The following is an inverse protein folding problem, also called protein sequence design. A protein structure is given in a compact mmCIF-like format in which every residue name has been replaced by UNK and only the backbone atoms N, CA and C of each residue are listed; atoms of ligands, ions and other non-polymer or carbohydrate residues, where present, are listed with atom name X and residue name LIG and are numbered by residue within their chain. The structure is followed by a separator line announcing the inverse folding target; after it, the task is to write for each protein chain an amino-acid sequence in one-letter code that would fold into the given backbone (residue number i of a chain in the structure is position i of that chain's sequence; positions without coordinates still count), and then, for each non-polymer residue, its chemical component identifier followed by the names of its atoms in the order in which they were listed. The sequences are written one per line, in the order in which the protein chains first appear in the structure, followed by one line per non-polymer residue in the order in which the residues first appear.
data_IF_898647813778
#
_entry.id   IF_898647813778
#
_cell.length_a   1.000
_cell.length_b   1.000
_cell.length_c   1.000
_cell.angle_alpha   90.00
_cell.angle_beta   90.00
_cell.angle_gamma   90.00
#
_symmetry.space_group_name_H-M   'P 1'
#
loop_
_entity.id
_entity.type
_entity.pdbx_description
1 polymer ?
#
# COMPACT_ATOMS: atom_id res chain seq x y z
N UNK A 1 -11.89 -7.29 -1.82
CA UNK A 1 -12.05 -8.67 -1.84
C UNK A 1 -12.86 -9.11 -1.12
N UNK A 2 -12.52 -9.06 0.17
CA UNK A 2 -13.18 -9.59 1.66
C UNK A 2 -13.65 -8.42 2.44
N UNK A 3 -15.12 -8.31 2.60
CA UNK A 3 -14.99 -7.29 4.07
C UNK A 3 -14.91 -6.93 5.16
N UNK A 4 -14.91 -6.28 5.82
CA UNK A 4 -14.05 -5.80 7.24
C UNK A 4 -14.58 -7.12 8.28
N UNK A 5 -15.87 -7.59 8.10
CA UNK A 5 -16.45 -8.41 8.68
C UNK A 5 -15.81 -10.33 8.24
N UNK A 6 -14.69 -9.87 7.94
CA UNK A 6 -14.22 -11.22 7.38
C UNK A 6 -14.98 -11.96 6.28
N UNK A 7 -16.19 -11.45 5.96
CA UNK A 7 -17.00 -12.27 4.42
C UNK A 7 -16.76 -12.09 3.05
N UNK A 8 -16.04 -12.92 2.81
CA UNK A 8 -15.65 -12.96 1.61
C UNK A 8 -16.89 -12.59 0.11
N UNK A 9 -16.37 -11.63 -0.51
CA UNK A 9 -17.06 -10.83 -1.51
C UNK A 9 -16.53 -11.14 -3.09
N UNK A 10 -15.78 -11.46 -2.92
CA UNK A 10 -14.89 -11.53 -4.63
C UNK A 10 -14.95 -9.90 -5.24
N UNK A 11 -14.11 -9.74 -6.19
CA UNK A 11 -13.62 -8.80 -7.56
C UNK A 11 -13.77 -9.09 -8.67
N UNK A 12 -14.16 -9.08 -9.72
CA UNK A 12 -13.20 -8.88 -10.58
C UNK A 12 -12.16 -8.53 -10.82
N UNK A 13 -11.20 -9.98 -11.48
CA UNK A 13 -9.32 -9.27 -11.15
C UNK A 13 -9.45 -9.31 -13.30
N UNK A 14 -8.87 -7.82 -12.92
CA UNK A 14 -8.62 -7.43 -14.57
C UNK A 14 -7.04 -7.30 -14.77
N UNK A 15 -6.54 -7.16 -15.57
CA UNK A 15 -4.95 -6.79 -16.18
C UNK A 15 -5.17 -5.40 -15.90
N UNK A 16 -6.08 -3.81 -16.37
CA UNK A 16 -6.52 -3.07 -16.01
C UNK A 16 -6.54 -2.58 -14.45
N UNK A 17 -7.05 -3.34 -13.68
CA UNK A 17 -7.33 -3.27 -12.18
C UNK A 17 -5.65 -3.33 -11.70
N UNK A 18 -4.82 -4.37 -12.39
CA UNK A 18 -3.44 -4.85 -11.74
C UNK A 18 -2.36 -4.35 -12.32
N UNK A 19 -2.77 -3.26 -13.19
CA UNK A 19 -1.67 -1.89 -13.95
C UNK A 19 -1.83 -0.89 -12.95
N UNK A 20 -3.13 -0.74 -12.34
CA UNK A 20 -3.07 1.01 -11.73
C UNK A 20 -2.74 0.63 -10.31
N UNK A 21 -2.86 -0.79 -9.60
CA UNK A 21 -2.36 -1.28 -8.08
C UNK A 21 -0.95 -0.36 -8.50
N UNK A 22 -0.22 -1.28 -9.72
CA UNK A 22 1.22 -1.60 -10.09
C UNK A 22 2.03 0.36 -10.20
N UNK A 23 1.05 0.84 -10.75
CA UNK A 23 1.51 2.35 -11.46
C UNK A 23 1.82 3.15 -9.73
N UNK A 24 0.68 2.97 -9.43
CA UNK A 24 0.31 3.48 -7.91
C UNK A 24 1.66 2.74 -6.97
N UNK A 25 2.04 2.17 -6.88
CA UNK A 25 3.23 1.49 -6.39
C UNK A 25 4.51 2.14 -6.61
N UNK A 26 4.74 2.11 -8.04
CA UNK A 26 5.86 2.84 -8.70
C UNK A 26 6.07 4.35 -8.54
N UNK A 27 4.92 5.00 -8.62
CA UNK A 27 4.99 6.65 -8.76
C UNK A 27 4.78 6.92 -7.09
N UNK A 28 5.37 6.00 -6.03
CA UNK A 28 5.50 6.36 -4.95
C UNK A 28 7.32 6.65 -4.86
N UNK A 29 7.53 7.25 -3.75
CA UNK A 29 9.08 7.94 -4.06
C UNK A 29 9.36 7.80 -2.06
N UNK A 30 10.44 6.40 -2.16
CA UNK A 30 10.99 5.42 -2.76
C UNK A 30 9.52 4.85 -3.66
N UNK A 31 10.18 3.91 -4.33
CA UNK A 31 9.01 2.74 -4.82
C UNK A 31 8.84 1.87 -4.48
N UNK A 32 7.61 1.78 -4.14
CA UNK A 32 6.80 0.45 -2.98
C UNK A 32 6.86 -0.96 -3.82
N UNK A 33 7.66 -1.92 -3.82
CA UNK A 33 7.38 -3.28 -4.35
C UNK A 33 6.10 -4.04 -3.97
N UNK A 34 5.33 -4.07 -4.54
CA UNK A 34 4.27 -4.58 -5.01
C UNK A 34 3.88 -6.22 -5.07
N UNK A 35 3.67 -7.63 -4.36
CA UNK A 35 3.09 -8.72 -4.91
C UNK A 35 2.02 -8.72 -5.04
N UNK A 36 1.37 -8.96 -6.44
CA UNK A 36 0.31 -9.25 -6.83
C UNK A 36 -0.51 -10.85 -6.90
N UNK A 37 -1.00 -11.58 -5.94
CA UNK A 37 -1.42 -12.71 -5.84
C UNK A 37 -2.88 -12.83 -6.09
N UNK A 38 -3.48 -13.84 -6.94
CA UNK A 38 -4.78 -14.32 -7.19
C UNK A 38 -5.55 -15.13 -6.03
N UNK A 39 -6.30 -15.70 -5.13
CA UNK A 39 -6.89 -16.67 -4.78
C UNK A 39 -8.22 -16.26 -5.07
N UNK A 40 -8.83 -17.65 -6.02
CA UNK A 40 -9.73 -17.86 -6.28
C UNK A 40 -10.62 -15.99 -7.31
N UNK A 41 -11.18 -15.62 -6.56
CA UNK A 41 -11.85 -14.43 -6.91
C UNK A 41 -11.48 -13.12 -5.95
N UNK A 42 -10.30 -13.26 -4.97
CA UNK A 42 -9.53 -12.48 -4.37
C UNK A 42 -8.54 -12.03 -4.72
N UNK A 43 -7.91 -10.84 -5.04
CA UNK A 43 -6.93 -10.70 -5.23
C UNK A 43 -5.76 -9.88 -3.74
N UNK A 44 -4.98 -10.55 -3.27
CA UNK A 44 -3.97 -10.27 -2.29
C UNK A 44 -3.31 -9.31 -2.61
N UNK A 45 -2.80 -8.16 -2.04
CA UNK A 45 -1.75 -7.73 -2.29
C UNK A 45 -0.86 -7.74 -1.32
N UNK A 46 0.39 -7.81 -1.60
CA UNK A 46 1.51 -7.94 -0.71
C UNK A 46 2.36 -7.00 -0.62
N UNK A 47 2.60 -5.95 0.38
CA UNK A 47 3.55 -5.21 0.14
C UNK A 47 4.80 -4.64 0.66
N UNK A 48 5.82 -5.21 0.03
CA UNK A 48 7.43 -5.06 0.58
C UNK A 48 7.46 -3.38 1.67
N UNK A 49 8.28 -3.84 2.69
CA UNK A 49 8.78 -2.78 3.58
C UNK A 49 9.60 -2.07 2.65
N UNK A 50 9.67 -0.50 2.91
CA UNK A 50 10.75 0.14 1.83
C UNK A 50 12.14 0.40 2.70
N UNK A 51 12.99 0.24 1.70
CA UNK A 51 14.25 0.77 2.45
C UNK A 51 14.46 2.06 3.07
N UNK A 52 13.93 2.85 2.61
CA UNK A 52 14.11 4.25 2.93
C UNK A 52 12.71 4.64 3.23
N UNK A 53 12.34 5.25 4.95
CA UNK A 53 11.10 5.62 5.33
C UNK A 53 11.43 7.28 5.43
N UNK A 54 10.40 8.10 5.38
CA UNK A 54 9.26 7.72 4.97
C UNK A 54 8.79 8.06 3.17
N UNK A 55 7.86 6.79 2.63
CA UNK A 55 7.48 6.86 1.31
C UNK A 55 6.35 7.89 1.13
N UNK A 56 6.92 8.94 0.09
CA UNK A 56 6.03 10.22 -0.51
C UNK A 56 4.79 8.92 -1.41
N UNK A 57 3.65 9.35 -1.45
CA UNK A 57 2.95 9.09 -2.69
C UNK A 57 2.28 10.71 -3.58
N UNK A 58 1.62 10.88 -4.22
CA UNK A 58 1.62 11.91 -4.85
C UNK A 58 0.85 13.07 -4.23
N UNK A 59 -0.08 12.43 -3.04
CA UNK A 59 -1.20 13.53 -1.92
C UNK A 59 -0.10 13.51 -0.67
N UNK A 60 1.26 13.14 -0.45
CA UNK A 60 1.75 13.01 0.14
C UNK A 60 2.42 12.16 1.24
N UNK A 61 2.70 11.95 2.17
CA UNK A 61 3.15 10.81 3.31
C UNK A 61 2.02 10.27 3.95
N UNK A 62 1.83 8.95 3.94
CA UNK A 62 0.72 8.22 4.41
C UNK A 62 1.32 7.10 5.48
N UNK A 63 0.76 6.83 6.88
CA UNK A 63 0.80 5.60 7.22
C UNK A 63 -0.49 5.00 8.35
N UNK A 64 0.13 3.54 8.16
CA UNK A 64 -0.95 3.10 8.64
C UNK A 64 -0.79 2.90 10.32
N UNK A 65 -2.20 3.09 10.65
CA UNK A 65 -2.13 3.13 12.22
C UNK A 65 -3.09 2.30 12.55
N UNK A 66 -2.67 0.82 13.25
CA UNK A 66 -3.89 0.27 13.53
C UNK A 66 -4.59 -0.35 12.34
N UNK A 67 -6.15 0.29 12.35
CA UNK A 67 -6.71 -0.11 11.20
C UNK A 67 -6.91 1.00 10.00
N UNK A 68 -6.25 2.07 10.32
CA UNK A 68 -6.74 3.34 9.51
C UNK A 68 -5.36 3.91 8.99
N UNK A 69 -5.43 4.79 7.74
CA UNK A 69 -4.28 5.27 7.24
C UNK A 69 -4.67 7.15 7.53
N UNK A 70 -3.49 7.35 7.91
CA UNK A 70 -3.53 8.56 8.64
C UNK A 70 -2.23 9.44 7.87
N UNK A 71 -3.10 10.83 7.22
CA UNK A 71 -1.89 11.37 6.62
C UNK A 71 -0.85 12.39 7.47
N UNK A 72 0.70 11.68 7.06
CA UNK A 72 1.27 12.98 7.96
C UNK A 72 1.29 14.55 7.68
N UNK A 73 1.02 15.51 8.52
CA UNK A 73 1.45 16.67 8.39
C UNK A 73 2.98 16.84 9.29
N UNK A 74 3.18 18.23 8.54
CA UNK A 74 4.94 18.45 8.76
C UNK A 74 5.00 18.41 9.87
N UNK A 75 4.43 18.73 10.88
CA UNK A 75 4.94 18.86 12.14
C UNK A 75 5.14 17.56 13.21
N UNK A 76 4.40 16.48 12.10
CA UNK A 76 4.46 15.14 13.02
C UNK A 76 6.04 14.41 12.23
N UNK A 77 7.25 14.08 13.59
CA UNK A 77 8.19 13.63 13.29
C UNK A 77 7.99 12.45 12.30
N UNK A 78 9.11 12.43 11.20
CA UNK A 78 8.95 10.99 10.47
C UNK A 78 10.05 10.41 11.28
N UNK A 79 9.70 9.29 11.05
CA UNK A 79 10.16 7.94 11.53
C UNK A 79 11.82 8.05 11.13
N UNK A 80 12.48 8.34 12.29
CA UNK A 80 14.10 8.38 12.67
C UNK A 80 14.42 6.86 11.25
N UNK A 81 14.94 6.90 10.17
CA UNK A 81 15.72 6.24 9.92
C UNK A 81 16.38 5.48 10.75
N UNK A 82 16.38 3.99 10.88
CA UNK A 82 17.51 3.30 11.68
C UNK A 82 18.77 2.82 10.53
N UNK A 83 19.65 3.57 10.93
CA UNK A 83 21.07 3.39 9.94
C UNK A 83 21.67 2.18 10.86
N UNK A 84 21.89 0.98 10.37
CA UNK A 84 21.83 -0.25 11.15
C UNK A 84 23.44 -0.38 10.60
#
# INVERSE_FOLDING_TARGET
GVKDNGKVKGIQISNKLKSQIQDMANNCDPKIKVVLEEVGNILAINVQEAKDKPCKCSSGFYRRIGPNTQKLTRNEPLPKLKIA
#
